data_IF_709531925473
#
_entry.id   IF_709531925473
#
_cell.length_a   1.000
_cell.length_b   1.000
_cell.length_c   1.000
_cell.angle_alpha   90.00
_cell.angle_beta   90.00
_cell.angle_gamma   90.00
#
_symmetry.space_group_name_H-M   'P 1'
#
loop_
_entity.id
_entity.type
_entity.pdbx_description
1 polymer ?
#
# COMPACT_ATOMS: atom_id res chain seq x y z
N UNK A 1 11.91 23.37 42.13
CA UNK A 1 11.82 23.11 40.51
C UNK A 1 11.38 22.08 39.86
N UNK A 2 10.33 22.34 40.01
CA UNK A 2 9.56 21.11 39.18
C UNK A 2 9.97 21.06 37.89
N UNK A 3 10.31 20.30 37.36
CA UNK A 3 10.36 20.42 35.19
C UNK A 3 9.26 19.52 35.10
N UNK A 4 8.18 20.47 34.14
CA UNK A 4 7.11 19.38 33.69
C UNK A 4 7.35 18.89 32.45
N UNK A 5 7.49 17.36 32.67
CA UNK A 5 7.82 16.70 31.53
C UNK A 5 6.33 17.02 31.03
N UNK A 6 6.26 17.97 29.53
CA UNK A 6 4.80 17.52 28.54
C UNK A 6 5.48 16.45 27.97
N UNK A 7 4.72 15.34 28.60
CA UNK A 7 4.77 14.38 27.67
C UNK A 7 4.38 14.89 26.14
N UNK A 8 4.79 14.89 24.86
CA UNK A 8 4.46 14.80 24.13
C UNK A 8 3.55 13.36 23.54
N UNK A 9 1.58 13.49 23.42
CA UNK A 9 1.10 12.63 23.27
C UNK A 9 1.34 13.06 21.67
N UNK A 10 1.94 11.54 21.46
CA UNK A 10 1.83 11.35 19.33
C UNK A 10 0.60 11.52 19.03
N UNK A 11 -0.13 12.43 18.52
CA UNK A 11 -0.98 12.86 18.07
C UNK A 11 -0.94 11.37 17.06
N UNK A 12 -1.88 10.49 16.91
CA UNK A 12 -2.47 9.30 16.67
C UNK A 12 -3.33 9.44 15.06
N UNK A 13 -2.40 9.56 14.44
CA UNK A 13 -2.69 9.95 13.02
C UNK A 13 -3.79 8.57 12.45
N UNK A 14 -5.35 9.04 12.54
CA UNK A 14 -5.91 7.86 11.91
C UNK A 14 -6.60 8.21 10.90
N UNK A 15 -6.00 7.44 10.09
CA UNK A 15 -6.76 7.11 8.44
C UNK A 15 -8.26 6.84 8.63
N UNK A 16 -9.01 7.22 7.51
CA UNK A 16 -10.33 7.45 7.52
C UNK A 16 -10.65 5.69 7.04
N UNK A 17 -9.70 5.03 6.47
CA UNK A 17 -9.84 3.77 5.90
C UNK A 17 -8.51 3.28 5.82
N UNK A 18 -8.59 2.07 6.01
CA UNK A 18 -7.46 1.19 6.21
C UNK A 18 -7.66 -0.38 5.36
N UNK A 19 -7.38 -0.55 4.04
CA UNK A 19 -7.64 -1.99 3.69
C UNK A 19 -6.47 -2.94 4.04
N UNK A 20 -6.54 -3.81 4.75
CA UNK A 20 -6.17 -5.06 4.91
C UNK A 20 -5.74 -5.73 3.34
N UNK A 21 -5.01 -6.00 3.16
CA UNK A 21 -4.67 -7.58 1.83
C UNK A 21 -3.82 -8.66 2.44
N UNK A 22 -3.90 -9.24 1.17
CA UNK A 22 -3.08 -10.80 2.08
C UNK A 22 -1.36 -10.03 2.25
N UNK A 23 -1.09 -11.11 2.97
CA UNK A 23 0.61 -10.86 3.29
C UNK A 23 0.42 -9.56 4.18
N UNK A 24 -0.52 -9.35 4.79
CA UNK A 24 -0.76 -8.69 6.27
C UNK A 24 -0.15 -6.84 6.28
N UNK A 25 -0.70 -6.87 4.26
CA UNK A 25 0.07 -5.42 3.89
C UNK A 25 -1.62 -4.64 4.19
N UNK A 26 -0.98 -3.41 4.12
CA UNK A 26 -2.51 -2.24 4.27
C UNK A 26 -2.21 -0.99 3.31
N UNK A 27 -3.29 -0.80 2.87
CA UNK A 27 -3.72 0.83 1.99
C UNK A 27 -4.33 1.36 2.70
N UNK A 28 -3.61 2.81 3.20
CA UNK A 28 -4.32 3.77 3.67
C UNK A 28 -5.06 5.22 2.70
N UNK A 29 -6.13 4.88 2.96
CA UNK A 29 -7.30 5.61 2.13
C UNK A 29 -7.46 7.02 3.28
N UNK A 30 -7.43 7.99 2.97
CA UNK A 30 -8.26 9.02 3.45
C UNK A 30 -9.61 9.84 2.49
N UNK A 31 -10.65 10.00 3.18
CA UNK A 31 -11.86 10.06 2.15
C UNK A 31 -12.40 11.97 2.38
N UNK A 32 -11.16 12.71 2.77
CA UNK A 32 -11.65 13.82 3.37
C UNK A 32 -11.42 15.14 1.95
N UNK A 33 -12.59 14.76 1.47
CA UNK A 33 -12.28 15.83 0.01
C UNK A 33 -12.66 17.03 0.55
N UNK A 34 -12.38 18.00 0.07
CA UNK A 34 -12.81 19.27 0.20
C UNK A 34 -13.68 19.99 -0.85
N UNK A 35 -15.10 20.06 -0.88
CA UNK A 35 -16.29 19.73 -1.53
C UNK A 35 -17.36 21.14 -2.17
N UNK A 36 -16.42 21.62 -0.70
CA UNK A 36 -17.52 23.14 -0.20
C UNK A 36 -17.32 23.82 -1.61
N UNK A 37 -16.26 24.09 -2.33
CA UNK A 37 -16.02 25.17 -3.58
C UNK A 37 -16.53 24.44 -4.83
N UNK A 38 -16.22 23.27 -4.58
CA UNK A 38 -17.32 22.62 -6.04
C UNK A 38 -19.06 22.90 -5.81
N UNK A 39 -19.15 22.96 -4.91
CA UNK A 39 -20.62 22.99 -4.55
C UNK A 39 -21.07 24.09 -4.42
N UNK A 40 -20.67 25.19 -4.15
CA UNK A 40 -20.76 26.59 -4.38
C UNK A 40 -20.71 27.04 -5.65
N UNK A 41 -19.82 26.88 -6.82
CA UNK A 41 -19.64 26.95 -8.27
C UNK A 41 -20.92 26.22 -8.82
N UNK A 42 -21.52 25.57 -8.37
CA UNK A 42 -22.75 24.53 -8.62
C UNK A 42 -23.92 25.53 -8.61
N UNK A 43 -23.88 26.57 -7.22
CA UNK A 43 -25.20 27.28 -6.97
C UNK A 43 -25.10 28.79 -7.60
N UNK A 44 -23.96 29.04 -8.50
CA UNK A 44 -23.87 31.00 -8.77
C UNK A 44 -24.29 30.35 -10.51
N UNK A 45 -25.16 31.60 -11.08
CA UNK A 45 -25.53 31.52 -12.59
C UNK A 45 -24.24 32.15 -12.85
N UNK A 46 -23.25 33.38 -12.12
CA UNK A 46 -22.55 33.89 -12.65
C UNK A 46 -21.26 33.44 -13.06
N UNK A 47 -20.76 33.50 -14.48
CA UNK A 47 -19.83 32.50 -14.95
C UNK A 47 -18.06 33.07 -14.45
N UNK A 48 -17.87 34.19 -14.06
CA UNK A 48 -16.50 34.29 -13.49
C UNK A 48 -16.67 34.12 -12.17
N UNK A 49 -17.60 33.87 -11.55
CA UNK A 49 -17.89 33.35 -10.11
C UNK A 49 -17.94 32.11 -9.80
N UNK A 50 -18.45 31.43 -10.72
CA UNK A 50 -18.47 30.22 -11.07
C UNK A 50 -17.01 29.77 -11.22
N UNK A 51 -16.01 30.26 -11.87
CA UNK A 51 -14.84 30.53 -12.41
C UNK A 51 -13.60 30.51 -11.23
N UNK A 52 -13.79 31.37 -10.19
CA UNK A 52 -13.22 31.41 -9.10
C UNK A 52 -13.32 30.49 -7.67
N UNK A 53 -14.53 29.69 -7.72
CA UNK A 53 -15.00 28.98 -7.13
C UNK A 53 -14.24 27.53 -7.49
N UNK A 54 -14.52 27.24 -9.02
CA UNK A 54 -13.80 26.44 -9.67
C UNK A 54 -11.77 26.56 -9.23
N UNK A 55 -11.43 27.45 -9.48
CA UNK A 55 -10.36 27.39 -9.15
C UNK A 55 -9.95 27.79 -7.52
N UNK A 56 -10.57 27.55 -6.95
CA UNK A 56 -10.51 27.41 -5.37
C UNK A 56 -10.53 25.74 -5.31
N UNK A 57 -11.65 25.22 -5.45
CA UNK A 57 -11.47 23.70 -5.67
C UNK A 57 -10.31 23.57 -5.72
N UNK A 58 -9.83 23.97 -6.81
CA UNK A 58 -8.40 22.84 -6.98
C UNK A 58 -7.28 23.27 -6.18
N UNK A 59 -7.30 24.49 -5.41
CA UNK A 59 -6.56 25.21 -4.37
C UNK A 59 -6.97 24.28 -3.48
N UNK A 60 -7.70 23.93 -2.87
CA UNK A 60 -8.64 23.01 -1.92
C UNK A 60 -7.99 21.88 -1.89
N UNK A 61 -8.00 21.28 -2.59
CA UNK A 61 -7.70 19.62 -2.98
C UNK A 61 -5.94 19.74 -3.40
N UNK A 62 -5.15 20.92 -3.86
CA UNK A 62 -4.04 20.61 -3.58
C UNK A 62 -3.79 20.52 -2.18
N UNK A 63 -4.06 21.50 -1.40
CA UNK A 63 -3.85 21.91 -0.11
C UNK A 63 -4.03 20.77 0.80
N UNK A 64 -5.39 19.99 0.65
CA UNK A 64 -5.22 18.11 1.22
C UNK A 64 -4.62 17.51 0.83
N UNK A 65 -3.65 17.33 -0.86
CA UNK A 65 -2.64 16.41 -0.76
C UNK A 65 -1.21 16.63 0.02
N UNK A 66 -0.90 18.20 0.05
CA UNK A 66 0.06 18.46 0.84
C UNK A 66 0.09 17.87 2.20
N UNK A 67 -1.42 17.81 2.72
CA UNK A 67 -1.54 17.90 4.01
C UNK A 67 -1.11 16.47 4.76
N UNK A 68 -1.53 15.32 3.44
CA UNK A 68 -1.73 14.42 3.63
C UNK A 68 -0.33 13.64 3.97
N UNK A 69 0.24 14.29 2.71
CA UNK A 69 2.23 13.90 1.82
C UNK A 69 2.98 14.08 3.55
N UNK A 70 2.43 15.49 4.58
CA UNK A 70 3.04 15.76 5.54
C UNK A 70 2.71 14.97 6.96
N UNK A 71 1.29 13.82 6.70
CA UNK A 71 1.31 12.92 7.91
C UNK A 71 1.95 11.94 7.47
N UNK A 72 3.07 11.53 8.50
CA UNK A 72 3.50 10.19 8.38
C UNK A 72 2.96 8.51 8.31
N UNK A 73 2.05 8.73 7.78
CA UNK A 73 1.40 7.39 7.61
C UNK A 73 2.34 6.24 7.73
N UNK A 74 3.14 6.24 6.69
CA UNK A 74 4.49 4.85 6.72
C UNK A 74 5.16 4.59 7.71
N UNK A 75 5.35 5.44 8.64
CA UNK A 75 6.38 5.19 9.96
C UNK A 75 5.09 4.37 10.75
N UNK A 76 3.85 4.66 10.50
CA UNK A 76 2.90 4.05 11.94
C UNK A 76 2.40 2.71 11.45
N UNK A 77 2.32 2.19 9.98
CA UNK A 77 1.70 1.15 9.53
C UNK A 77 2.88 0.46 8.54
N UNK A 78 3.03 -0.87 9.26
CA UNK A 78 4.35 -1.38 8.38
C UNK A 78 3.78 -3.01 8.09
N UNK A 79 3.24 -3.68 7.51
CA UNK A 79 4.05 -3.16 5.76
C UNK A 79 3.10 -2.25 5.08
N UNK A 80 3.13 -1.29 5.30
CA UNK A 80 2.46 0.10 4.09
C UNK A 80 3.13 0.25 2.72
N UNK A 81 2.05 0.46 1.65
CA UNK A 81 2.72 0.97 0.25
C UNK A 81 2.86 2.42 0.52
N UNK A 82 4.23 2.27 -0.48
CA UNK A 82 4.76 4.23 -0.14
C UNK A 82 4.06 5.04 -0.60
N UNK A 83 2.89 5.11 -0.64
CA UNK A 83 1.71 5.92 -1.14
C UNK A 83 0.35 5.40 0.27
N UNK A 84 -0.25 7.25 -0.18
CA UNK A 84 -1.52 6.82 0.35
C UNK A 84 -2.89 7.36 -0.86
N UNK A 85 -3.98 6.91 -0.73
CA UNK A 85 -5.33 7.47 -1.44
C UNK A 85 -5.92 8.51 -0.88
N UNK A 86 -5.95 9.52 -2.01
CA UNK A 86 -6.81 10.82 -1.53
C UNK A 86 -7.97 10.27 -2.12
N UNK A 87 -9.02 10.26 -1.63
CA UNK A 87 -10.56 9.46 -2.43
C UNK A 87 -11.56 10.78 -2.51
N UNK A 88 -11.64 11.01 -3.78
CA UNK A 88 -12.56 12.10 -4.00
C UNK A 88 -13.98 10.86 -4.37
N UNK A 89 -14.55 11.48 -4.11
CA UNK A 89 -16.04 10.89 -4.13
C UNK A 89 -16.96 10.85 -5.29
N UNK A 90 -16.76 11.34 -6.50
CA UNK A 90 -16.77 11.51 -7.30
C UNK A 90 -16.10 11.72 -8.49
N UNK A 91 -16.51 11.37 -10.22
CA UNK A 91 -15.64 11.73 -11.11
C UNK A 91 -15.71 13.17 -11.34
N UNK A 92 -17.00 14.22 -11.54
CA UNK A 92 -16.97 15.41 -11.65
C UNK A 92 -16.19 16.14 -10.81
N UNK A 93 -16.11 15.76 -9.52
CA UNK A 93 -15.26 16.42 -8.64
C UNK A 93 -13.65 16.76 -8.82
N UNK A 94 -13.22 14.99 -9.57
CA UNK A 94 -11.72 14.85 -10.02
C UNK A 94 -11.86 15.41 -10.60
N UNK A 95 -12.32 15.74 -12.48
CA UNK A 95 -12.31 16.47 -13.30
C UNK A 95 -12.53 18.06 -13.03
N UNK A 96 -13.43 18.97 -12.56
CA UNK A 96 -13.72 20.00 -12.07
C UNK A 96 -12.16 20.56 -11.44
N UNK A 97 -11.48 19.49 -10.58
CA UNK A 97 -10.26 20.09 -10.14
C UNK A 97 -8.87 19.93 -10.97
N UNK A 98 -9.14 19.01 -11.87
CA UNK A 98 -8.08 19.17 -13.33
C UNK A 98 -8.09 19.80 -14.00
N UNK A 99 -9.65 20.22 -14.88
CA UNK A 99 -9.55 21.52 -15.74
C UNK A 99 -9.17 22.98 -14.74
N UNK A 100 -9.36 23.14 -13.61
CA UNK A 100 -8.64 24.22 -13.07
C UNK A 100 -7.28 24.17 -12.57
N UNK A 101 -6.61 22.81 -12.40
CA UNK A 101 -4.71 22.79 -12.31
C UNK A 101 -4.91 21.47 -13.07
N UNK A 102 -4.38 21.27 -13.91
CA UNK A 102 -3.47 20.32 -14.82
C UNK A 102 -2.52 19.53 -13.62
N UNK A 103 -2.07 20.30 -13.12
CA UNK A 103 -0.60 19.17 -12.42
C UNK A 103 -1.14 18.77 -11.21
N UNK A 104 -2.06 18.97 -10.93
CA UNK A 104 -2.54 17.93 -9.88
C UNK A 104 -2.04 16.56 -9.54
N UNK A 105 -2.17 15.63 -11.13
CA UNK A 105 -2.23 14.35 -10.87
C UNK A 105 -0.19 14.57 -10.48
N UNK A 106 0.62 15.16 -11.15
CA UNK A 106 1.48 15.17 -10.79
C UNK A 106 2.69 15.11 -9.44
N UNK A 107 1.69 16.53 -9.15
CA UNK A 107 2.13 17.12 -8.25
C UNK A 107 1.67 15.81 -6.68
N UNK A 108 0.39 15.32 -7.11
CA UNK A 108 -0.17 14.14 -6.20
C UNK A 108 1.05 13.28 -6.09
N UNK A 109 1.18 12.66 -7.21
CA UNK A 109 2.51 11.29 -7.35
C UNK A 109 3.91 11.90 -6.36
N UNK A 110 4.40 13.02 -7.06
CA UNK A 110 5.55 13.22 -6.18
C UNK A 110 5.48 13.54 -4.83
N UNK A 111 4.34 14.09 -4.16
CA UNK A 111 4.19 13.80 -2.91
C UNK A 111 3.75 12.79 -2.06
N UNK A 112 3.73 11.64 -2.80
CA UNK A 112 3.32 10.02 -2.52
C UNK A 112 1.97 10.04 -1.94
N UNK A 113 1.34 11.48 -2.67
CA UNK A 113 -0.62 10.81 -2.04
C UNK A 113 -1.00 10.73 -3.83
N UNK A 114 -1.96 9.65 -3.81
CA UNK A 114 -3.15 9.34 -5.40
C UNK A 114 -4.18 9.58 -5.19
N UNK A 115 -4.36 10.26 -6.13
CA UNK A 115 -5.79 10.75 -6.16
C UNK A 115 -6.68 9.78 -6.51
N UNK A 116 -7.97 9.83 -6.19
CA UNK A 116 -8.57 8.18 -6.53
C UNK A 116 -10.06 8.49 -6.56
N UNK A 117 -11.05 8.04 -7.43
CA UNK A 117 -12.27 8.35 -7.54
C UNK A 117 -12.86 7.19 -7.40
N UNK A 118 -14.24 6.69 -7.40
CA UNK A 118 -14.87 5.25 -7.06
C UNK A 118 -14.37 3.92 -7.85
N UNK A 119 -14.26 4.47 -9.08
CA UNK A 119 -13.59 3.30 -10.64
C UNK A 119 -12.33 3.29 -10.14
N UNK A 120 -10.99 4.53 -10.15
CA UNK A 120 -9.61 4.18 -9.84
C UNK A 120 -9.85 3.69 -8.88
N UNK A 121 -10.06 3.92 -7.69
CA UNK A 121 -9.69 3.04 -6.88
C UNK A 121 -10.11 1.56 -6.97
N UNK A 122 -11.08 1.09 -7.14
CA UNK A 122 -11.54 -0.27 -7.39
C UNK A 122 -10.36 -0.73 -8.22
N UNK A 123 -9.61 -0.25 -9.68
CA UNK A 123 -9.19 -0.38 -10.25
C UNK A 123 -7.45 -0.59 -9.75
N UNK A 124 -7.11 0.25 -9.10
CA UNK A 124 -6.13 0.26 -8.20
C UNK A 124 -5.91 -0.53 -6.81
N UNK A 125 -7.13 -0.96 -6.64
CA UNK A 125 -6.67 -1.96 -5.27
C UNK A 125 -6.81 -3.28 -5.78
N UNK A 126 -7.50 -3.28 -7.44
CA UNK A 126 -7.44 -4.89 -7.91
C UNK A 126 -5.86 -5.10 -8.30
N UNK A 127 -5.49 -4.01 -8.70
CA UNK A 127 -4.15 -4.02 -9.31
C UNK A 127 -2.85 -4.27 -8.07
N UNK A 128 -3.19 -3.90 -6.75
CA UNK A 128 -2.39 -3.52 -6.02
C UNK A 128 -2.32 -5.42 -5.32
N UNK A 129 -3.52 -5.97 -5.26
CA UNK A 129 -3.78 -7.37 -4.69
C UNK A 129 -3.32 -8.39 -5.61
N UNK A 130 -3.33 -8.10 -7.19
CA UNK A 130 -2.77 -9.16 -8.33
C UNK A 130 -1.61 -8.94 -7.51
N UNK A 131 -0.51 -7.66 -7.57
CA UNK A 131 0.70 -7.81 -7.46
C UNK A 131 1.38 -8.33 -5.95
N UNK A 132 0.82 -8.20 -5.31
CA UNK A 132 0.76 -9.20 -3.86
C UNK A 132 0.35 -10.65 -3.60
N UNK A 133 -0.67 -11.04 -4.82
CA UNK A 133 -0.53 -12.37 -5.13
C UNK A 133 0.69 -13.05 -5.89
N UNK A 134 1.28 -12.30 -6.49
CA UNK A 134 2.48 -12.36 -7.30
C UNK A 134 3.64 -13.01 -6.64
N UNK A 135 3.90 -11.34 -5.41
CA UNK A 135 5.14 -11.79 -4.51
C UNK A 135 4.81 -13.33 -3.41
N UNK A 136 3.59 -13.46 -3.16
CA UNK A 136 3.08 -14.61 -2.16
C UNK A 136 3.92 -15.96 -3.05
N UNK A 137 3.24 -16.05 -4.49
CA UNK A 137 3.64 -17.27 -5.26
C UNK A 137 4.74 -17.28 -5.63
N UNK A 138 5.58 -16.43 -5.72
CA UNK A 138 7.36 -16.24 -5.33
C UNK A 138 7.61 -16.82 -4.24
N UNK A 139 7.57 -16.18 -3.42
CA UNK A 139 7.61 -16.52 -2.19
C UNK A 139 7.55 -18.48 -1.39
N UNK A 140 6.32 -18.50 -1.93
CA UNK A 140 6.03 -19.73 -1.50
C UNK A 140 6.73 -20.85 -2.65
N UNK A 141 7.18 -20.60 -3.64
CA UNK A 141 7.97 -21.22 -5.07
C UNK A 141 9.86 -21.26 -4.10
N UNK A 142 10.20 -20.43 -3.55
CA UNK A 142 11.65 -20.43 -2.89
C UNK A 142 11.49 -21.49 -2.16
N UNK A 143 10.34 -21.39 -0.70
CA UNK A 143 10.36 -22.17 0.00
C UNK A 143 10.19 -23.46 -0.42
N UNK A 144 9.11 -23.92 -1.17
CA UNK A 144 9.63 -25.50 -2.08
C UNK A 144 10.53 -25.81 -2.21
N UNK A 145 11.31 -24.98 -3.10
CA UNK A 145 12.33 -25.61 -3.87
C UNK A 145 13.57 -25.77 -2.51
N UNK A 146 13.45 -24.55 -1.87
CA UNK A 146 14.52 -25.04 -0.22
C UNK A 146 14.36 -26.28 0.20
N UNK A 147 13.15 -26.95 0.60
CA UNK A 147 12.51 -27.43 1.40
C UNK A 147 12.90 -29.00 0.62
N UNK A 148 12.60 -29.07 -0.38
CA UNK A 148 13.07 -29.90 -1.93
C UNK A 148 14.69 -30.05 -1.95
N UNK A 149 15.49 -28.97 -1.93
CA UNK A 149 17.17 -28.87 -1.73
C UNK A 149 17.55 -29.86 -0.24
N UNK A 150 16.85 -29.59 0.80
CA UNK A 150 17.04 -30.25 2.48
C UNK A 150 16.54 -32.11 1.63
N UNK A 151 14.97 -32.19 1.44
CA UNK A 151 14.42 -33.83 1.08
C UNK A 151 15.87 -34.21 0.38
N UNK A 152 16.09 -33.78 -0.49
CA UNK A 152 17.22 -34.53 -1.43
C UNK A 152 18.78 -35.11 -0.45
N UNK A 153 19.09 -33.75 0.22
CA UNK A 153 20.20 -33.71 1.18
C UNK A 153 19.89 -34.89 2.17
N UNK A 154 18.86 -34.69 2.62
CA UNK A 154 18.59 -35.92 3.96
C UNK A 154 18.41 -37.66 3.05
N UNK A 155 17.61 -37.78 1.90
CA UNK A 155 17.56 -39.17 1.09
C UNK A 155 18.86 -39.63 0.79
N UNK A 156 20.28 -38.80 0.22
CA UNK A 156 21.01 -38.55 -0.16
C UNK A 156 22.03 -39.42 0.81
N UNK A 157 21.76 -38.84 2.20
CA UNK A 157 22.35 -38.74 3.89
C UNK A 157 22.23 -40.80 3.86
N UNK A 158 21.03 -40.86 4.14
CA UNK A 158 20.22 -42.33 4.35
C UNK A 158 20.68 -42.94 3.13
N UNK A 159 20.89 -43.16 1.98
CA UNK A 159 21.07 -44.08 1.01
C UNK A 159 22.42 -44.05 1.03
N UNK A 160 23.71 -43.12 1.80
CA UNK A 160 24.51 -43.57 2.34
C UNK A 160 25.01 -44.73 3.38
N UNK A 161 24.08 -44.32 4.40
CA UNK A 161 23.74 -44.81 5.30
C UNK A 161 23.19 -46.81 4.85
N UNK A 162 22.42 -46.82 3.80
CA UNK A 162 22.16 -48.08 3.37
C UNK A 162 22.99 -49.24 3.11
N UNK A 163 23.67 -48.09 2.37
CA UNK A 163 25.15 -48.87 1.33
C UNK A 163 26.59 -49.17 2.21
N UNK A 164 26.68 -48.03 3.66
CA UNK A 164 27.42 -48.96 4.31
C UNK A 164 26.82 -50.05 5.78
N UNK A 165 25.84 -49.90 5.83
CA UNK A 165 25.05 -51.27 6.25
C UNK A 165 25.09 -52.42 5.48
N UNK A 166 24.88 -52.10 4.20
CA UNK A 166 25.35 -53.02 3.37
C UNK A 166 26.38 -53.33 3.26
N UNK A 167 27.28 -53.20 3.02
CA UNK A 167 28.98 -53.41 3.08
C UNK A 167 29.35 -53.97 4.18
N UNK A 168 28.57 -53.46 5.31
CA UNK A 168 29.46 -54.16 6.72
C UNK A 168 28.32 -55.46 7.10
N UNK A 169 27.40 -56.15 6.48
CA UNK A 169 26.73 -57.12 6.16
C UNK A 169 27.25 -57.92 5.68
N UNK A 170 27.98 -57.81 4.32
CA UNK A 170 28.67 -58.33 3.35
C UNK A 170 30.14 -58.83 4.00
N UNK A 171 30.41 -58.23 5.16
CA UNK A 171 31.79 -58.04 5.54
C UNK A 171 31.57 -59.52 6.96
N UNK A 172 30.24 -59.07 7.57
CA UNK A 172 30.04 -60.40 8.60
C UNK A 172 29.58 -61.55 7.88
N UNK A 173 29.44 -61.19 6.88
CA UNK A 173 28.66 -62.80 6.17
C UNK A 173 30.13 -63.69 5.47
N UNK A 174 31.18 -62.67 5.36
CA UNK A 174 32.31 -63.51 4.42
C UNK A 174 33.18 -63.62 5.60
N UNK A 175 32.96 -63.20 7.05
CA UNK A 175 33.77 -63.72 8.07
C UNK A 175 33.52 -65.15 9.02
N UNK A 176 32.09 -65.94 8.49
CA UNK A 176 31.75 -67.30 9.11
C UNK A 176 31.41 -68.19 7.96
#
# INVERSE_FOLDING_TARGET
TTQETRSREEERIRPDMVIHLPGGRSIIIDAKAPMASYLNAGQTENPEERSQWMARHAADVKRHLQQLSAKNYFAQFSPCPEFVIMFLPGESFFQAALEADPTLIEFGAENRVILSTPSTLIALLKAVAYGWKQEQLADNAKKISEAGADLYNTCSILSGHFSSLGKSLNQAVAQY
#
